data_IF_685621890748
#
_entry.id   IF_685621890748
#
_cell.length_a   1.000
_cell.length_b   1.000
_cell.length_c   1.000
_cell.angle_alpha   90.00
_cell.angle_beta   90.00
_cell.angle_gamma   90.00
#
_symmetry.space_group_name_H-M   'P 1'
#
loop_
_entity.id
_entity.type
_entity.pdbx_description
1 polymer ?
#
# COMPACT_ATOMS: atom_id res chain seq x y z
N UNK A 1 -7.86 -4.98 7.93
CA UNK A 1 -6.68 -4.41 8.27
C UNK A 1 -6.23 -3.44 9.24
N UNK A 2 -5.04 -3.75 9.72
CA UNK A 2 -4.61 -2.80 10.59
C UNK A 2 -3.11 -2.38 10.79
N UNK A 3 -2.76 -1.36 10.49
CA UNK A 3 -1.42 -0.98 10.17
C UNK A 3 -0.99 -1.13 11.69
N UNK A 4 0.44 -1.52 11.66
CA UNK A 4 1.50 -1.62 12.80
C UNK A 4 1.79 -0.55 13.11
N UNK A 5 2.10 0.27 14.18
CA UNK A 5 2.67 1.38 14.48
C UNK A 5 3.94 1.67 14.16
N UNK A 6 4.89 2.64 14.19
CA UNK A 6 6.23 2.52 13.34
C UNK A 6 6.94 2.36 14.75
N UNK A 7 8.05 1.09 14.59
CA UNK A 7 8.55 0.67 15.51
C UNK A 7 8.07 -0.39 16.13
N UNK A 8 6.71 -0.54 16.26
CA UNK A 8 6.24 -1.80 16.70
C UNK A 8 6.18 -3.13 16.25
N UNK A 9 7.04 -3.12 15.10
CA UNK A 9 8.07 -4.51 14.60
C UNK A 9 9.31 -4.60 14.07
N UNK A 10 9.82 -3.36 15.33
CA UNK A 10 11.79 -3.46 14.98
C UNK A 10 12.39 -4.90 15.00
N UNK A 11 11.59 -5.96 15.85
CA UNK A 11 12.08 -7.03 15.87
C UNK A 11 10.99 -8.27 15.70
N UNK A 12 11.44 -9.40 15.50
CA UNK A 12 10.08 -10.59 15.18
C UNK A 12 9.37 -10.32 16.46
N UNK A 13 10.09 -10.89 17.40
CA UNK A 13 9.09 -10.82 19.55
C UNK A 13 8.32 -9.52 18.83
N UNK A 14 8.67 -8.43 18.84
CA UNK A 14 7.93 -6.89 19.01
C UNK A 14 7.08 -7.15 17.62
N UNK A 15 7.30 -7.67 16.89
CA UNK A 15 6.27 -7.76 15.57
C UNK A 15 4.80 -8.58 16.04
N UNK A 16 5.58 -10.09 16.61
CA UNK A 16 4.17 -10.95 17.09
C UNK A 16 3.29 -10.49 18.23
N UNK A 17 4.14 -10.22 19.22
CA UNK A 17 3.77 -9.62 20.56
C UNK A 17 2.41 -8.50 19.93
N UNK A 18 3.20 -7.37 18.79
CA UNK A 18 1.68 -6.16 18.86
C UNK A 18 0.84 -6.46 17.80
N UNK A 19 1.44 -7.81 16.79
CA UNK A 19 0.03 -8.07 16.29
C UNK A 19 -1.04 -9.24 16.64
N UNK A 20 -0.50 -9.60 17.72
CA UNK A 20 -1.54 -10.20 18.58
C UNK A 20 -2.31 -9.26 18.91
N UNK A 21 -1.99 -8.43 19.96
CA UNK A 21 -2.73 -7.04 20.33
C UNK A 21 -3.66 -6.68 19.66
N UNK A 22 -3.34 -6.15 18.14
CA UNK A 22 -4.03 -6.27 16.94
C UNK A 22 -5.58 -6.86 16.78
N UNK A 23 -4.95 -8.03 16.43
CA UNK A 23 -5.89 -8.99 15.52
C UNK A 23 -6.97 -9.89 17.31
N UNK A 24 -6.28 -9.42 18.22
CA UNK A 24 -7.10 -9.27 19.32
C UNK A 24 -8.43 -8.53 19.30
N UNK A 25 -7.82 -7.10 19.05
CA UNK A 25 -8.79 -5.92 18.77
C UNK A 25 -9.75 -5.92 17.75
N UNK A 26 -10.03 -7.08 17.14
CA UNK A 26 -10.50 -7.33 15.95
C UNK A 26 -10.04 -7.18 14.49
N UNK A 27 -8.73 -6.63 14.39
CA UNK A 27 -8.40 -7.08 12.91
C UNK A 27 -8.28 -8.40 12.36
N UNK A 28 -8.44 -8.09 10.90
CA UNK A 28 -7.95 -9.72 10.08
C UNK A 28 -6.97 -9.51 9.32
N UNK A 29 -5.96 -8.47 9.38
CA UNK A 29 -4.83 -8.58 9.05
C UNK A 29 -3.65 -7.09 9.48
N UNK A 30 -2.76 -7.67 9.36
CA UNK A 30 -1.94 -6.28 10.06
C UNK A 30 -1.27 -5.69 9.16
N UNK A 31 -0.58 -4.79 8.44
CA UNK A 31 0.03 -4.17 7.65
C UNK A 31 1.26 -3.07 8.10
N UNK A 32 2.38 -3.69 7.54
CA UNK A 32 3.79 -3.34 7.57
C UNK A 32 4.90 -2.92 6.83
N UNK A 33 5.29 -1.72 7.20
CA UNK A 33 6.41 -0.76 6.30
C UNK A 33 7.40 -1.17 5.99
N UNK A 34 8.70 -1.44 4.75
CA UNK A 34 9.60 -2.21 5.11
C UNK A 34 9.97 -2.65 3.04
N UNK A 35 11.16 -3.26 3.29
CA UNK A 35 11.59 -4.28 2.33
C UNK A 35 11.64 -5.60 2.74
N UNK A 36 13.18 -5.92 1.63
CA UNK A 36 13.45 -7.33 2.52
C UNK A 36 14.09 -7.85 3.91
N UNK A 37 14.07 -7.12 4.84
CA UNK A 37 14.06 -6.58 5.98
C UNK A 37 13.25 -7.28 6.80
N UNK A 38 12.33 -7.23 6.19
CA UNK A 38 10.76 -8.11 6.52
C UNK A 38 10.31 -9.71 6.69
N UNK A 39 11.44 -9.83 5.95
CA UNK A 39 10.99 -11.45 5.61
C UNK A 39 10.66 -12.41 6.65
N UNK A 40 11.63 -12.14 7.77
CA UNK A 40 11.73 -12.93 8.45
C UNK A 40 10.65 -12.50 9.75
N UNK A 41 10.27 -11.33 9.51
CA UNK A 41 8.61 -11.33 10.71
C UNK A 41 7.99 -11.58 9.80
N UNK A 42 7.35 -11.56 8.03
CA UNK A 42 6.24 -12.02 7.97
C UNK A 42 6.15 -13.70 7.98
N UNK A 43 7.32 -14.00 7.68
CA UNK A 43 7.40 -15.21 7.87
C UNK A 43 6.83 -16.16 9.35
N UNK A 44 7.25 -15.40 10.38
CA UNK A 44 7.07 -15.95 11.64
C UNK A 44 5.64 -15.39 11.85
N UNK A 45 4.63 -14.44 11.35
CA UNK A 45 3.46 -14.04 11.41
C UNK A 45 2.69 -15.08 10.53
N UNK A 46 2.84 -15.41 9.00
CA UNK A 46 2.39 -15.94 8.47
C UNK A 46 2.20 -17.46 9.03
N UNK A 47 3.13 -17.91 9.54
CA UNK A 47 3.16 -19.14 10.44
C UNK A 47 2.28 -19.68 11.36
N UNK A 48 2.06 -18.80 12.00
CA UNK A 48 1.01 -18.11 13.05
C UNK A 48 -0.45 -17.65 12.66
N UNK A 49 -0.56 -17.80 11.63
CA UNK A 49 -1.88 -17.66 10.80
C UNK A 49 -2.19 -15.82 10.91
N UNK A 50 -1.40 -15.34 11.20
CA UNK A 50 -1.50 -13.68 11.28
C UNK A 50 -1.82 -13.29 9.41
N UNK A 51 -2.75 -12.72 9.05
CA UNK A 51 -2.55 -12.51 7.41
C UNK A 51 -1.80 -11.04 7.30
N UNK A 52 -0.80 -11.00 6.75
CA UNK A 52 0.02 -10.10 6.32
C UNK A 52 -0.40 -9.43 5.11
N UNK A 53 -0.28 -7.46 5.30
CA UNK A 53 0.10 -6.94 3.94
C UNK A 53 1.40 -6.68 4.47
N UNK A 54 2.11 -6.66 3.08
CA UNK A 54 3.71 -5.69 3.02
C UNK A 54 3.36 -4.57 2.34
N UNK A 55 3.45 -3.46 2.85
CA UNK A 55 3.79 -1.85 2.32
C UNK A 55 5.47 -2.03 1.76
N UNK A 56 5.48 -1.90 0.15
CA UNK A 56 6.29 -0.90 -0.76
C UNK A 56 6.30 0.43 -1.14
N UNK A 57 7.45 0.78 -1.97
CA UNK A 57 7.42 2.37 -2.36
C UNK A 57 7.54 3.57 -1.48
N UNK A 58 6.91 4.33 -1.01
CA UNK A 58 6.72 5.30 -0.42
C UNK A 58 6.21 5.10 1.30
N UNK A 59 6.78 3.78 1.76
CA UNK A 59 6.56 3.85 2.89
C UNK A 59 6.59 5.57 4.28
N UNK A 60 5.17 5.78 4.46
CA UNK A 60 5.01 6.69 4.78
C UNK A 60 5.81 6.84 6.93
N UNK A 61 5.88 5.49 6.94
CA UNK A 61 6.93 5.45 8.45
C UNK A 61 8.67 5.86 8.27
N UNK A 62 8.94 5.93 7.28
CA UNK A 62 10.44 6.08 7.16
C UNK A 62 10.46 7.72 6.06
N UNK A 63 9.36 8.00 5.99
CA UNK A 63 9.51 9.54 5.24
C UNK A 63 10.60 10.60 5.91
N UNK A 64 11.22 10.46 6.98
CA UNK A 64 12.52 11.22 7.19
C UNK A 64 13.65 10.51 7.19
N UNK A 65 13.84 9.65 6.31
CA UNK A 65 14.79 8.32 6.15
C UNK A 65 14.64 8.83 4.29
N UNK A 66 13.82 8.96 3.86
CA UNK A 66 13.67 9.20 2.41
C UNK A 66 13.87 10.69 2.07
N UNK A 67 13.42 11.38 3.14
CA UNK A 67 13.46 13.07 3.32
C UNK A 67 12.26 13.53 2.45
N UNK A 68 10.97 13.73 2.85
CA UNK A 68 9.84 13.89 2.09
C UNK A 68 9.39 12.21 1.55
N UNK A 69 7.95 12.61 1.37
CA UNK A 69 7.26 12.00 0.26
C UNK A 69 7.45 11.98 -1.23
N UNK A 70 8.11 11.14 -1.39
CA UNK A 70 9.18 10.89 -2.91
C UNK A 70 8.46 9.48 -3.64
N UNK A 71 8.41 9.90 -5.10
CA UNK A 71 8.14 8.73 -5.80
C UNK A 71 9.54 7.68 -5.45
N UNK A 72 9.06 6.04 -5.33
CA UNK A 72 10.45 5.35 -5.70
C UNK A 72 10.04 4.50 -6.52
N UNK A 73 11.00 3.51 -6.65
CA UNK A 73 11.76 3.01 -8.01
C UNK A 73 11.71 3.80 -9.30
N UNK A 74 12.19 4.60 -9.47
CA UNK A 74 12.27 5.46 -10.48
C UNK A 74 13.13 5.13 -11.88
N UNK A 75 14.53 4.78 -11.17
CA UNK A 75 15.34 4.45 -11.51
C UNK A 75 15.53 2.37 -12.11
N UNK A 76 16.51 1.87 -12.67
CA UNK A 76 15.95 0.32 -13.02
C UNK A 76 16.70 -0.26 -11.90
N UNK A 77 17.87 -0.02 -11.16
CA UNK A 77 18.10 -0.54 -10.08
C UNK A 77 17.47 -0.62 -8.58
N UNK A 78 16.70 0.66 -8.42
CA UNK A 78 15.25 1.10 -7.31
C UNK A 78 14.12 0.02 -8.16
N UNK A 79 13.93 -0.10 -8.98
CA UNK A 79 12.91 -1.14 -10.14
C UNK A 79 12.89 -2.10 -9.64
N UNK A 80 14.12 -2.73 -10.03
CA UNK A 80 14.59 -4.48 -10.18
C UNK A 80 14.24 -4.76 -8.86
N UNK A 81 14.97 -4.56 -7.60
CA UNK A 81 14.91 -4.33 -6.10
C UNK A 81 13.68 -4.04 -5.76
N UNK A 82 12.92 -3.71 -5.83
CA UNK A 82 11.26 -3.65 -5.63
C UNK A 82 10.50 -4.83 -5.78
N UNK A 83 10.88 -5.20 -7.00
CA UNK A 83 10.26 -6.62 -7.62
C UNK A 83 10.65 -8.00 -7.14
N UNK A 84 11.95 -7.68 -6.80
CA UNK A 84 12.49 -8.32 -5.84
C UNK A 84 11.84 -8.72 -4.83
N UNK A 85 12.02 -7.42 -3.55
CA UNK A 85 11.55 -7.63 -2.58
C UNK A 85 9.87 -8.47 -2.40
N UNK A 86 9.25 -7.61 -3.65
CA UNK A 86 7.91 -8.08 -3.83
C UNK A 86 7.72 -9.86 -3.73
N UNK A 87 8.80 -10.28 -4.29
CA UNK A 87 8.29 -11.64 -5.01
C UNK A 87 8.98 -12.42 -3.65
N UNK A 88 9.82 -12.07 -2.90
CA UNK A 88 10.61 -12.64 -1.21
C UNK A 88 9.51 -12.21 -0.35
N UNK A 89 9.16 -10.99 0.07
CA UNK A 89 7.88 -10.78 1.06
C UNK A 89 6.58 -12.13 0.39
N UNK A 90 5.91 -11.98 -0.71
CA UNK A 90 4.93 -13.21 -0.92
C UNK A 90 5.45 -14.44 -0.59
N UNK A 91 7.24 -14.89 -1.34
CA UNK A 91 7.25 -15.96 -0.57
C UNK A 91 7.66 -16.41 0.80
N UNK A 92 7.53 -15.14 2.15
CA UNK A 92 7.51 -15.08 3.34
C UNK A 92 6.70 -15.40 3.61
N UNK A 93 5.44 -15.23 3.11
CA UNK A 93 3.80 -15.45 3.28
C UNK A 93 3.01 -14.42 3.26
N UNK A 94 3.00 -13.17 3.29
CA UNK A 94 2.46 -11.87 2.51
C UNK A 94 1.43 -12.15 1.90
N UNK A 95 -0.23 -11.94 2.16
CA UNK A 95 -1.18 -12.38 1.74
C UNK A 95 -1.39 -11.23 0.58
N UNK A 96 -1.15 -9.88 1.07
CA UNK A 96 -1.26 -8.51 -0.09
C UNK A 96 -0.31 -8.03 -0.38
N UNK A 97 0.36 -7.41 -0.93
CA UNK A 97 1.25 -6.17 -1.56
C UNK A 97 0.50 -4.90 -1.88
N UNK A 98 0.88 -4.10 -0.93
CA UNK A 98 0.62 -2.25 -1.38
C UNK A 98 1.62 -1.85 -1.52
N UNK A 99 1.58 -1.20 -3.14
CA UNK A 99 2.12 -0.12 -3.37
C UNK A 99 1.76 1.28 -3.33
N UNK A 100 2.41 1.97 -2.99
CA UNK A 100 2.05 3.53 -2.69
C UNK A 100 3.60 4.74 -3.49
N UNK A 101 2.87 5.10 -4.58
CA UNK A 101 4.21 6.40 -4.89
C UNK A 101 4.69 5.47 -5.97
N UNK A 102 4.24 5.00 -6.95
CA UNK A 102 5.01 3.95 -7.74
C UNK A 102 4.82 4.31 -9.01
N UNK A 103 6.01 4.42 -9.99
CA UNK A 103 5.40 4.56 -11.19
C UNK A 103 4.49 3.50 -11.50
N UNK A 104 3.67 4.05 -12.25
CA UNK A 104 2.67 2.73 -13.03
C UNK A 104 3.26 1.67 -13.86
N UNK A 105 4.10 1.83 -14.34
CA UNK A 105 4.87 0.68 -15.48
C UNK A 105 5.75 -0.32 -14.66
N UNK A 106 6.27 0.35 -13.57
CA UNK A 106 6.60 -0.70 -12.50
C UNK A 106 5.74 -1.61 -11.48
N UNK A 107 4.59 -0.73 -11.22
CA UNK A 107 3.54 -1.49 -10.49
C UNK A 107 2.75 -2.74 -10.88
N UNK A 108 2.62 -1.98 -12.72
CA UNK A 108 2.33 -3.16 -13.32
C UNK A 108 2.72 -4.76 -13.54
N UNK A 109 4.56 -4.61 -13.03
CA UNK A 109 5.14 -5.27 -13.51
C UNK A 109 5.11 -6.34 -12.22
N UNK A 110 5.36 -5.55 -11.25
CA UNK A 110 5.18 -6.23 -9.91
C UNK A 110 3.84 -7.09 -9.53
N UNK A 111 2.84 -6.47 -10.49
CA UNK A 111 1.56 -7.03 -10.08
C UNK A 111 1.50 -8.65 -10.90
N UNK A 112 2.77 -8.57 -11.90
CA UNK A 112 2.32 -9.79 -12.74
C UNK A 112 3.64 -10.57 -12.49
N UNK A 113 4.64 -9.87 -11.43
CA UNK A 113 5.63 -11.01 -10.65
C UNK A 113 5.02 -11.87 -9.31
N UNK A 114 3.59 -11.32 -9.28
CA UNK A 114 3.72 -11.96 -7.89
C UNK A 114 1.88 -12.56 -8.06
N UNK A 115 1.81 -13.42 -7.22
CA UNK A 115 0.68 -14.26 -6.82
C UNK A 115 -0.82 -13.52 -6.02
N UNK A 116 0.13 -13.03 -4.63
CA UNK A 116 -0.91 -12.15 -3.94
C UNK A 116 -1.40 -10.55 -5.22
N UNK A 117 -2.68 -10.29 -4.53
CA UNK A 117 -3.30 -9.22 -4.94
C UNK A 117 -2.36 -8.17 -4.32
N UNK A 118 -2.42 -7.34 -5.70
CA UNK A 118 -1.70 -5.73 -5.37
C UNK A 118 -2.78 -5.03 -5.62
N UNK A 119 -2.64 -3.91 -4.49
CA UNK A 119 -3.38 -3.03 -4.12
C UNK A 119 -2.63 -1.52 -4.63
N UNK A 120 -2.67 -0.69 -4.89
CA UNK A 120 -2.05 0.57 -5.20
C UNK A 120 -2.67 1.89 -4.89
N UNK A 121 -2.12 2.46 -4.25
CA UNK A 121 -2.15 4.21 -4.18
C UNK A 121 -1.26 4.88 -4.80
N UNK A 122 -1.29 5.72 -5.14
CA UNK A 122 -0.39 6.53 -6.49
C UNK A 122 0.35 5.43 -7.09
N UNK A 123 -0.21 4.81 -8.00
CA UNK A 123 0.72 3.49 -8.75
C UNK A 123 -0.07 3.23 -9.68
N UNK A 124 -0.76 4.10 -10.35
CA UNK A 124 -1.70 3.95 -11.29
C UNK A 124 -2.49 2.56 -11.31
N UNK A 125 -3.55 1.62 -12.55
CA UNK A 125 -4.67 1.53 -12.72
C UNK A 125 -3.99 0.19 -13.27
N UNK A 126 -3.15 -0.24 -13.23
CA UNK A 126 -1.95 -1.71 -13.36
C UNK A 126 -2.41 -2.61 -12.65
N UNK A 127 -2.56 -2.32 -11.59
CA UNK A 127 -2.68 -2.98 -9.83
C UNK A 127 -4.03 -3.73 -9.95
N UNK A 128 -4.34 -4.73 -9.20
CA UNK A 128 -5.73 -5.79 -9.05
C UNK A 128 -6.27 -4.74 -8.09
N UNK A 129 -6.34 -3.73 -7.18
CA UNK A 129 -6.94 -3.03 -6.44
C UNK A 129 -6.55 -1.52 -6.03
N UNK A 130 -7.02 -0.71 -5.72
CA UNK A 130 -7.01 0.59 -5.43
C UNK A 130 -6.94 1.10 -3.56
N UNK A 131 -6.53 1.96 -3.03
CA UNK A 131 -6.70 2.20 -1.71
C UNK A 131 -6.63 3.72 -1.78
N UNK A 132 -7.43 4.39 -1.08
CA UNK A 132 -7.21 5.85 -0.97
C UNK A 132 -8.06 6.25 0.07
N UNK A 133 -7.34 7.35 1.04
CA UNK A 133 -7.39 7.90 2.15
C UNK A 133 -8.39 8.92 1.75
N UNK A 134 -9.55 8.16 3.51
CA UNK A 134 -11.08 8.73 3.27
C UNK A 134 -11.07 10.10 3.51
N UNK A 135 -10.09 10.77 4.26
CA UNK A 135 -9.92 12.27 4.08
C UNK A 135 -9.76 13.03 2.83
N UNK A 136 -8.76 12.33 2.12
CA UNK A 136 -8.37 12.61 1.10
C UNK A 136 -9.58 12.42 -0.29
N UNK A 137 -10.27 11.39 -0.35
CA UNK A 137 -11.60 11.14 -1.00
C UNK A 137 -12.89 11.70 -0.85
N UNK A 138 -12.96 12.20 0.14
CA UNK A 138 -13.88 13.18 0.47
C UNK A 138 -13.70 14.52 0.76
N UNK A 139 -12.07 15.07 0.10
CA UNK A 139 -11.70 16.38 -0.17
C UNK A 139 -11.68 16.97 1.30
N UNK A 140 -11.77 16.40 2.60
CA UNK A 140 -11.36 17.24 3.73
C UNK A 140 -9.82 17.83 4.34
N UNK A 141 -9.11 16.82 3.55
CA UNK A 141 -7.47 16.88 3.77
C UNK A 141 -7.04 18.49 3.24
N UNK A 142 -6.32 19.39 4.57
CA UNK A 142 -5.92 20.57 4.65
C UNK A 142 -4.85 20.32 4.33
N UNK A 143 -3.99 21.40 3.45
CA UNK A 143 -3.00 21.49 2.82
C UNK A 143 -2.98 21.64 1.07
N UNK A 144 -1.10 20.84 0.59
CA UNK A 144 -1.00 20.40 -0.24
C UNK A 144 -1.86 18.47 -0.71
N UNK A 145 -2.29 18.64 -1.81
CA UNK A 145 -3.27 17.35 -2.37
C UNK A 145 -1.88 16.77 -3.06
N UNK A 146 -1.62 15.46 -2.80
CA UNK A 146 -1.00 14.60 -4.03
C UNK A 146 -1.57 14.33 -5.07
N UNK A 147 -0.64 14.06 -6.18
CA UNK A 147 -0.89 14.02 -7.56
C UNK A 147 -2.22 12.86 -7.71
N UNK A 148 -2.17 11.54 -7.07
CA UNK A 148 -2.96 10.55 -7.00
C UNK A 148 -4.19 10.92 -5.94
N UNK A 149 -4.64 11.88 -5.55
CA UNK A 149 -5.90 12.27 -4.77
C UNK A 149 -6.82 12.75 -5.52
N UNK A 150 -7.74 12.60 -5.52
CA UNK A 150 -9.53 12.44 -5.93
C UNK A 150 -10.45 12.72 -5.05
N UNK A 151 -11.03 14.06 -5.09
CA UNK A 151 -11.99 14.56 -4.06
C UNK A 151 -13.16 13.91 -4.83
N UNK A 152 -14.19 12.65 -4.27
CA UNK A 152 -15.03 12.17 -5.18
C UNK A 152 -16.34 12.70 -4.50
N UNK A 153 -16.28 13.42 -3.11
CA UNK A 153 -17.48 14.07 -2.35
C UNK A 153 -18.04 15.48 -3.55
N UNK A 154 -16.56 15.83 -4.08
CA UNK A 154 -17.01 17.02 -4.99
C UNK A 154 -17.94 17.07 -6.41
N UNK A 155 -17.81 15.52 -6.75
CA UNK A 155 -19.25 15.37 -7.99
C UNK A 155 -19.96 14.51 -7.39
N UNK A 156 -20.50 14.76 -5.86
CA UNK A 156 -22.09 13.51 -5.49
C UNK A 156 -22.35 14.69 -4.42
N UNK A 157 -23.53 13.89 -4.14
CA UNK A 157 -24.16 15.30 -3.21
C UNK A 157 -23.95 14.04 -1.31
N UNK A 158 -23.51 13.36 -1.21
CA UNK A 158 -23.38 13.09 -0.46
C UNK A 158 -22.17 11.53 0.10
N UNK A 159 -21.55 11.35 1.59
CA UNK A 159 -20.34 10.84 1.71
C UNK A 159 -20.63 9.40 1.33
N UNK A 160 -21.97 8.61 1.20
CA UNK A 160 -22.07 7.08 0.68
C UNK A 160 -21.61 7.06 -0.55
N UNK A 161 -22.67 8.28 -1.26
CA UNK A 161 -22.26 8.34 -3.06
C UNK A 161 -20.80 8.53 -3.86
N UNK A 162 -20.27 9.35 -2.49
CA UNK A 162 -18.91 9.61 -3.17
C UNK A 162 -18.18 8.33 -2.85
N UNK A 163 -18.42 7.20 -2.13
CA UNK A 163 -17.71 6.08 -1.80
C UNK A 163 -18.37 4.99 -2.81
N UNK A 164 -19.16 5.51 -2.81
CA UNK A 164 -19.84 4.33 -4.25
C UNK A 164 -19.57 4.51 -5.22
N UNK A 165 -19.10 6.22 -6.01
CA UNK A 165 -18.43 6.76 -6.84
C UNK A 165 -16.73 6.20 -7.06
N UNK A 166 -16.25 6.06 -6.00
CA UNK A 166 -14.89 5.38 -6.07
C UNK A 166 -14.87 4.18 -6.33
N UNK A 167 -15.35 3.06 -5.50
CA UNK A 167 -15.86 1.99 -5.57
C UNK A 167 -16.02 1.61 -7.25
N UNK A 168 -16.64 2.06 -7.70
CA UNK A 168 -17.43 2.08 -9.31
C UNK A 168 -16.32 2.35 -10.04
N UNK A 169 -15.60 3.52 -9.87
CA UNK A 169 -14.79 3.73 -11.03
C UNK A 169 -12.98 3.05 -10.35
N UNK A 170 -12.77 2.37 -9.13
CA UNK A 170 -11.31 1.23 -9.31
C UNK A 170 -12.63 0.10 -10.20
N UNK A 171 -13.43 -0.29 -9.91
CA UNK A 171 -13.87 -1.66 -10.73
C UNK A 171 -13.62 -0.95 -12.19
N UNK A 172 -14.48 -0.23 -12.85
CA UNK A 172 -14.15 0.12 -14.03
C UNK A 172 -12.88 0.41 -14.34
N UNK A 173 -12.28 0.86 -13.50
CA UNK A 173 -10.26 1.26 -13.99
C UNK A 173 -10.65 2.51 -14.57
N UNK A 174 -11.65 3.21 -14.18
CA UNK A 174 -11.78 4.86 -14.56
C UNK A 174 -10.74 5.81 -13.58
N UNK A 175 -10.45 5.11 -12.31
CA UNK A 175 -9.86 5.75 -11.01
C UNK A 175 -8.55 4.62 -10.87
N UNK A 176 -7.67 4.98 -11.12
CA UNK A 176 -6.69 6.44 -11.01
C UNK A 176 -6.92 6.55 -12.50
N UNK A 177 -6.84 7.78 -12.90
CA UNK A 177 -6.73 8.41 -14.02
C UNK A 177 -5.24 8.58 -14.97
N UNK A 178 -4.30 8.64 -15.83
CA UNK A 178 -3.37 9.48 -16.19
C UNK A 178 -3.01 10.77 -15.69
N UNK A 179 -3.76 11.91 -15.16
CA UNK A 179 -3.44 12.91 -14.68
C UNK A 179 -3.65 12.07 -12.96
N UNK A 180 -3.57 11.29 -12.08
CA UNK A 180 -3.35 10.86 -10.94
C UNK A 180 -2.60 9.65 -10.76
N UNK A 181 -1.22 9.50 -12.41
CA UNK A 181 -0.61 8.18 -11.87
C UNK A 181 0.93 9.27 -12.38
N UNK A 182 1.76 8.31 -11.74
CA UNK A 182 3.11 9.38 -11.91
C UNK A 182 3.70 8.02 -13.27
N UNK A 183 4.10 8.66 -14.12
CA UNK A 183 5.47 8.04 -15.41
C UNK A 183 6.97 7.94 -13.96
N UNK A 184 7.62 7.32 -15.10
CA UNK A 184 8.96 6.71 -14.67
C UNK A 184 9.94 7.98 -14.91
#
# INVERSE_FOLDING_TARGET
>A
MADMPFMSYGTVADALDNAAELMRAGAHMVKLEGTDWMRDTIEALSERGVPVCAHLGLTPQFVNKFGGYKVQGRDDKAAEAMIEHACELEAAGADVILLECVPAPLAARITQAVKAPVIGIGAGNGTDGQVLVLHDMLGVTTGRKPRFVKNFLAETDSIPEAIAAYAKAVKDRSFPAEEHTFKA
#
